data_IF_731552093572
#
_entry.id   IF_731552093572
#
_cell.length_a   1.000
_cell.length_b   1.000
_cell.length_c   1.000
_cell.angle_alpha   90.00
_cell.angle_beta   90.00
_cell.angle_gamma   90.00
#
_symmetry.space_group_name_H-M   'P 1'
#
loop_
_entity.id
_entity.type
_entity.pdbx_description
1 polymer ?
#
# COMPACT_ATOMS: atom_id res chain seq x y z
N UNK A 1 -27.44 1.68 -0.86
CA UNK A 1 -27.32 1.25 -1.92
C UNK A 1 -27.37 0.32 -2.64
N UNK A 2 -27.94 -0.15 -3.82
CA UNK A 2 -27.99 -1.09 -5.02
C UNK A 2 -26.84 -1.03 -6.05
N UNK A 3 -26.30 -2.48 -6.00
CA UNK A 3 -25.43 -2.22 -7.55
C UNK A 3 -25.51 -3.52 -8.16
N UNK A 4 -25.65 -3.52 -9.54
CA UNK A 4 -26.13 -4.95 -10.56
C UNK A 4 -24.90 -5.99 -10.26
N UNK A 5 -24.78 -7.09 -10.14
CA UNK A 5 -23.73 -8.50 -9.76
C UNK A 5 -23.93 -8.43 -12.25
N UNK A 6 -22.41 -8.83 -12.09
CA UNK A 6 -21.83 -8.80 -13.30
C UNK A 6 -21.60 -10.28 -13.20
N UNK A 7 -21.42 -11.11 -14.51
CA UNK A 7 -21.06 -12.15 -15.11
C UNK A 7 -19.57 -11.80 -15.28
N UNK A 8 -17.98 -12.90 -15.33
CA UNK A 8 -17.29 -12.93 -16.18
C UNK A 8 -17.23 -12.21 -17.43
N UNK A 9 -18.40 -12.68 -18.08
CA UNK A 9 -18.48 -11.56 -19.68
C UNK A 9 -18.55 -10.45 -19.38
N UNK A 10 -19.01 -10.07 -18.52
CA UNK A 10 -19.20 -8.47 -18.30
C UNK A 10 -21.02 -8.21 -18.26
N UNK A 11 -21.65 -9.28 -18.53
CA UNK A 11 -23.88 -9.21 -19.05
C UNK A 11 -23.80 -9.25 -17.24
N UNK A 12 -25.10 -8.63 -17.64
CA UNK A 12 -26.03 -7.92 -15.81
C UNK A 12 -26.66 -9.32 -16.20
N UNK A 13 -26.27 -9.94 -14.58
CA UNK A 13 -27.34 -11.13 -14.08
C UNK A 13 -28.98 -11.09 -13.84
N UNK A 14 -29.01 -9.83 -14.22
CA UNK A 14 -30.13 -8.89 -13.41
C UNK A 14 -30.50 -9.43 -11.85
N UNK A 15 -29.82 -9.66 -10.78
CA UNK A 15 -29.66 -9.55 -9.56
C UNK A 15 -28.88 -8.27 -9.40
N UNK A 16 -29.24 -7.68 -7.88
CA UNK A 16 -29.01 -6.34 -7.38
C UNK A 16 -28.28 -7.17 -6.15
N UNK A 17 -27.38 -6.43 -5.34
CA UNK A 17 -26.68 -6.36 -3.96
C UNK A 17 -26.67 -4.83 -2.98
N UNK A 18 -27.35 -5.31 -2.49
CA UNK A 18 -27.69 -3.87 -1.39
C UNK A 18 -26.11 -3.87 -0.26
N UNK A 19 -25.85 -2.57 -0.66
CA UNK A 19 -24.18 -2.75 -0.29
C UNK A 19 -25.48 -1.67 1.17
N UNK A 20 -24.20 -2.51 2.57
CA UNK A 20 -24.44 -2.21 3.78
C UNK A 20 -24.30 -0.75 4.00
N UNK A 21 -25.21 0.36 4.59
CA UNK A 21 -24.82 1.59 4.60
C UNK A 21 -23.82 1.82 5.69
N UNK A 22 -23.95 1.01 6.49
CA UNK A 22 -22.92 1.03 8.06
C UNK A 22 -21.52 1.11 7.71
N UNK A 23 -21.24 0.60 6.54
CA UNK A 23 -19.97 0.24 5.57
C UNK A 23 -19.51 1.56 4.52
N UNK A 24 -20.26 1.44 3.42
CA UNK A 24 -20.33 2.25 2.52
C UNK A 24 -21.12 3.72 2.18
N UNK A 25 -21.76 3.65 3.81
CA UNK A 25 -23.03 4.79 3.63
C UNK A 25 -22.43 5.94 4.74
N UNK A 26 -21.24 5.58 5.35
CA UNK A 26 -21.13 6.58 6.18
C UNK A 26 -20.37 8.35 5.49
N UNK A 27 -20.20 8.88 6.46
CA UNK A 27 -19.08 10.17 6.31
C UNK A 27 -18.11 10.02 6.21
N UNK A 28 -17.05 10.11 5.38
CA UNK A 28 -16.03 10.02 4.89
C UNK A 28 -14.65 10.85 5.98
N UNK A 29 -14.10 10.10 6.83
CA UNK A 29 -12.94 10.79 7.77
C UNK A 29 -11.98 10.68 7.06
N UNK A 30 -11.02 12.11 6.50
CA UNK A 30 -9.92 12.01 5.60
C UNK A 30 -9.14 11.80 6.60
N UNK A 31 -9.32 12.52 8.06
CA UNK A 31 -7.51 12.62 8.84
C UNK A 31 -7.45 10.84 9.82
N UNK A 32 -8.76 10.19 9.43
CA UNK A 32 -8.78 8.84 9.74
C UNK A 32 -8.07 7.78 8.65
N UNK A 33 -7.91 8.23 7.51
CA UNK A 33 -7.83 7.50 6.20
C UNK A 33 -6.09 8.05 6.23
N UNK A 34 -6.03 8.96 6.36
CA UNK A 34 -4.06 9.69 5.79
C UNK A 34 -3.23 8.91 7.45
N UNK A 35 -4.08 8.89 8.42
CA UNK A 35 -3.38 8.28 9.40
C UNK A 35 -2.72 6.65 9.21
N UNK A 36 -3.60 6.10 8.47
CA UNK A 36 -3.69 4.48 8.32
C UNK A 36 -2.86 4.36 6.69
N UNK A 37 -2.78 5.41 6.21
CA UNK A 37 -1.88 5.11 4.65
C UNK A 37 -0.53 5.57 5.28
N UNK A 38 -0.45 6.51 6.24
CA UNK A 38 1.04 6.84 6.59
C UNK A 38 1.10 6.07 7.31
N UNK A 39 0.89 5.17 7.83
CA UNK A 39 1.29 4.30 8.97
C UNK A 39 1.75 2.81 7.94
N UNK A 40 1.05 2.57 7.02
CA UNK A 40 1.15 1.23 6.10
C UNK A 40 2.33 1.98 5.13
N UNK A 41 2.72 3.01 4.84
CA UNK A 41 3.60 3.40 3.98
C UNK A 41 5.10 3.04 5.05
N UNK A 42 4.38 4.09 6.41
CA UNK A 42 6.09 4.05 6.63
C UNK A 42 6.29 2.22 7.79
N UNK A 43 5.49 1.54 7.80
CA UNK A 43 5.49 0.23 8.10
C UNK A 43 6.46 -0.59 7.10
N UNK A 44 6.28 -0.05 6.06
CA UNK A 44 7.50 -0.92 4.77
C UNK A 44 8.84 -0.51 5.01
N UNK A 45 8.99 0.81 5.85
CA UNK A 45 10.27 1.26 5.26
C UNK A 45 11.52 0.29 6.25
N UNK A 46 11.95 -0.36 5.94
CA UNK A 46 13.40 -0.93 6.86
C UNK A 46 14.40 -0.31 7.21
N UNK A 47 14.31 1.42 6.98
CA UNK A 47 15.26 2.22 7.88
C UNK A 47 16.74 2.45 7.61
N UNK A 48 17.38 1.26 7.13
CA UNK A 48 18.80 0.34 7.07
C UNK A 48 19.98 1.52 7.09
N UNK A 49 19.81 2.69 6.31
CA UNK A 49 20.49 4.07 5.96
C UNK A 49 21.62 4.66 6.94
N UNK A 50 22.45 4.18 6.83
CA UNK A 50 24.12 4.83 7.60
C UNK A 50 24.58 5.98 7.09
N UNK A 51 25.45 6.57 7.86
CA UNK A 51 26.41 7.50 6.96
C UNK A 51 27.59 7.06 8.26
N UNK A 52 28.79 6.83 7.93
CA UNK A 52 29.75 6.83 8.39
C UNK A 52 30.16 8.00 9.61
N UNK A 53 30.39 7.88 10.14
CA UNK A 53 30.99 8.79 11.53
C UNK A 53 32.85 8.89 11.38
N UNK A 54 33.45 9.54 11.68
CA UNK A 54 34.76 9.95 11.77
C UNK A 54 35.67 9.09 12.89
N UNK A 55 35.00 8.12 13.41
CA UNK A 55 35.42 6.59 14.56
C UNK A 55 35.20 5.28 13.31
N UNK A 56 34.30 5.57 12.22
CA UNK A 56 34.07 4.58 11.32
C UNK A 56 34.79 4.73 10.42
N UNK A 57 35.14 5.60 9.45
CA UNK A 57 36.14 6.10 8.67
C UNK A 57 37.63 5.61 8.42
N UNK A 58 38.17 4.88 7.62
CA UNK A 58 39.74 4.65 7.37
C UNK A 58 40.47 5.66 7.12
N UNK A 59 41.18 5.58 8.09
CA UNK A 59 42.16 6.94 7.99
C UNK A 59 43.30 6.95 9.06
N UNK A 60 44.38 7.72 8.93
CA UNK A 60 45.33 8.32 10.12
C UNK A 60 44.53 8.92 11.32
N UNK A 61 44.30 8.60 12.75
CA UNK A 61 44.09 9.52 13.74
C UNK A 61 45.30 10.64 14.39
N UNK A 62 46.27 10.10 13.60
CA UNK A 62 47.49 11.26 13.80
C UNK A 62 47.62 12.60 13.49
N UNK A 63 47.67 13.51 14.18
CA UNK A 63 47.54 15.14 13.98
C UNK A 63 48.13 15.39 12.40
N UNK A 64 47.77 15.98 11.37
CA UNK A 64 48.14 16.45 10.16
C UNK A 64 49.54 16.92 10.05
N UNK A 65 49.71 18.12 11.15
CA UNK A 65 50.16 19.10 11.37
C UNK A 65 50.96 19.71 12.33
N UNK A 66 51.98 20.53 12.86
CA UNK A 66 52.30 21.14 13.95
C UNK A 66 51.26 22.04 14.50
N UNK A 67 51.19 22.33 15.53
CA UNK A 67 49.83 23.40 16.44
C UNK A 67 50.32 24.79 15.99
N UNK A 68 51.61 25.30 15.90
CA UNK A 68 52.38 26.21 15.48
C UNK A 68 53.09 25.88 14.84
N UNK A 69 53.76 27.72 13.99
CA UNK A 69 54.94 27.60 12.86
C UNK A 69 54.15 27.72 11.76
N UNK A 70 53.02 26.77 11.62
CA UNK A 70 52.94 26.29 9.96
C UNK A 70 52.12 27.78 9.23
N UNK A 71 51.41 28.72 9.48
CA UNK A 71 51.23 29.75 9.21
C UNK A 71 49.57 29.12 8.32
N UNK A 72 49.55 27.86 8.72
CA UNK A 72 47.66 27.86 8.41
C UNK A 72 46.80 27.00 9.16
N UNK A 73 45.42 26.61 9.10
CA UNK A 73 44.48 26.60 9.91
C UNK A 73 44.87 25.09 10.82
N UNK A 74 44.62 25.46 12.51
CA UNK A 74 45.19 24.00 13.11
C UNK A 74 44.46 22.91 12.48
N UNK A 75 44.56 21.51 12.52
CA UNK A 75 44.28 20.64 11.99
C UNK A 75 44.70 19.35 12.83
N UNK A 76 43.45 18.46 13.44
CA UNK A 76 43.39 17.76 13.96
C UNK A 76 43.90 16.74 12.96
N UNK A 77 43.17 14.96 13.06
CA UNK A 77 43.18 14.28 12.57
C UNK A 77 42.82 13.92 10.94
N UNK A 78 42.51 13.09 9.63
CA UNK A 78 42.32 13.23 8.12
C UNK A 78 40.83 12.77 8.12
N UNK A 79 40.35 11.84 9.50
CA UNK A 79 38.93 11.60 9.27
C UNK A 79 37.70 12.63 10.25
N UNK A 80 38.62 13.88 10.51
CA UNK A 80 37.62 15.28 10.76
C UNK A 80 36.83 15.37 10.29
N UNK A 81 35.42 15.96 10.38
CA UNK A 81 33.80 16.14 9.72
C UNK A 81 34.43 17.29 8.74
N UNK A 82 35.34 18.23 9.11
CA UNK A 82 35.73 19.70 8.62
C UNK A 82 36.30 19.67 7.21
N UNK A 83 37.00 18.40 7.68
CA UNK A 83 37.99 17.92 5.83
C UNK A 83 37.08 17.54 5.01
N UNK A 84 37.95 17.38 3.65
CA UNK A 84 36.94 17.02 2.43
C UNK A 84 37.35 15.04 2.74
N UNK A 85 36.22 14.07 2.70
CA UNK A 85 36.77 12.87 2.80
C UNK A 85 36.18 12.57 4.48
N UNK A 86 36.15 13.37 5.42
CA UNK A 86 36.08 12.96 6.59
C UNK A 86 34.65 12.26 6.92
N UNK A 87 34.25 12.31 8.36
CA UNK A 87 33.27 12.13 8.74
C UNK A 87 32.13 12.40 8.54
N UNK A 88 30.96 12.05 8.47
CA UNK A 88 29.74 12.84 8.65
C UNK A 88 28.91 12.48 10.54
N UNK A 89 28.99 14.62 10.34
CA UNK A 89 28.31 14.25 11.72
C UNK A 89 26.67 14.77 11.25
N UNK A 90 26.08 14.35 12.46
CA UNK A 90 24.66 14.44 12.43
C UNK A 90 23.90 13.65 10.99
N UNK A 91 24.53 13.14 10.57
CA UNK A 91 24.40 11.76 9.36
C UNK A 91 22.91 10.67 9.61
N UNK A 92 22.36 10.31 8.55
CA UNK A 92 21.38 9.08 9.08
C UNK A 92 22.15 7.76 9.74
N UNK A 93 21.32 7.89 10.68
CA UNK A 93 21.42 6.56 11.79
C UNK A 93 20.39 5.61 11.60
N UNK A 94 20.46 4.08 11.31
CA UNK A 94 19.53 3.01 11.30
C UNK A 94 18.65 3.70 12.28
N UNK A 95 17.28 3.50 12.33
CA UNK A 95 15.84 3.89 13.07
C UNK A 95 14.71 3.40 12.20
N UNK A 96 13.68 2.77 13.59
CA UNK A 96 12.39 2.33 13.21
C UNK A 96 11.66 3.65 12.73
N UNK A 97 10.87 3.28 11.46
CA UNK A 97 9.68 4.16 11.54
C UNK A 97 8.62 3.75 11.62
N UNK A 98 8.26 2.05 12.10
CA UNK A 98 7.16 1.63 12.81
C UNK A 98 6.26 2.90 13.83
N UNK A 99 5.01 2.68 13.46
CA UNK A 99 4.39 3.06 14.82
C UNK A 99 2.76 2.20 14.09
N UNK A 100 2.35 2.20 15.64
CA UNK A 100 0.89 1.79 15.62
C UNK A 100 -0.33 2.59 15.81
N UNK A 101 -1.64 1.91 15.28
CA UNK A 101 -2.83 2.53 15.47
C UNK A 101 -4.06 1.91 15.99
N UNK A 102 -4.84 2.63 16.68
CA UNK A 102 -5.67 2.16 17.19
C UNK A 102 -6.48 1.32 16.36
N UNK A 103 -6.96 -0.01 16.40
CA UNK A 103 -7.96 -0.59 15.55
C UNK A 103 -9.52 -0.44 15.46
N UNK A 104 -9.71 0.22 16.21
CA UNK A 104 -11.01 1.54 15.60
C UNK A 104 -10.96 2.55 14.45
N UNK A 105 -9.82 3.35 14.62
CA UNK A 105 -9.41 3.79 13.84
C UNK A 105 -9.13 3.68 12.71
N UNK A 106 -8.39 2.54 12.35
CA UNK A 106 -8.11 1.30 11.21
C UNK A 106 -9.37 1.22 10.40
N UNK A 107 -10.24 0.65 10.90
CA UNK A 107 -11.81 0.15 10.54
C UNK A 107 -12.46 1.42 10.18
N UNK A 108 -12.25 2.41 10.84
CA UNK A 108 -13.10 4.28 10.32
C UNK A 108 -12.83 4.32 8.88
N UNK A 109 -10.91 3.91 9.30
CA UNK A 109 -10.50 4.51 7.98
C UNK A 109 -10.58 3.74 6.60
N UNK A 110 -10.72 1.69 6.82
CA UNK A 110 -11.26 1.76 5.38
C UNK A 110 -12.57 1.64 5.01
N UNK A 111 -13.88 2.13 6.27
CA UNK A 111 -15.22 2.47 5.94
C UNK A 111 -15.06 3.49 5.14
N UNK A 112 -14.53 4.49 5.41
CA UNK A 112 -14.24 5.72 4.46
C UNK A 112 -13.57 5.52 3.53
N UNK A 113 -12.89 5.20 3.13
CA UNK A 113 -12.33 4.58 1.68
C UNK A 113 -13.08 3.76 1.01
N UNK A 114 -13.95 3.22 1.53
CA UNK A 114 -15.00 2.42 0.83
C UNK A 114 -16.48 2.77 0.25
N UNK A 115 -16.84 3.77 0.98
CA UNK A 115 -18.02 5.24 1.07
C UNK A 115 -17.22 5.78 0.05
N UNK A 116 -15.92 6.51 0.34
CA UNK A 116 -15.86 7.21 -1.00
C UNK A 116 -15.64 6.33 -2.23
N UNK A 117 -15.27 5.09 -2.70
CA UNK A 117 -15.41 4.21 -3.97
C UNK A 117 -16.83 4.11 -3.93
N UNK A 118 -17.90 3.84 -3.32
CA UNK A 118 -19.21 3.56 -3.22
C UNK A 118 -19.84 5.52 -4.17
N UNK A 119 -19.60 6.54 -3.58
CA UNK A 119 -19.94 7.49 -3.50
C UNK A 119 -19.69 7.82 -5.33
N UNK A 120 -18.02 7.63 -5.51
CA UNK A 120 -17.62 7.56 -6.95
C UNK A 120 -18.10 7.03 -8.27
N UNK A 121 -19.08 5.50 -7.74
CA UNK A 121 -19.73 4.59 -8.42
C UNK A 121 -18.21 3.93 -8.59
N UNK A 122 -17.13 3.51 -7.97
CA UNK A 122 -16.45 2.84 -8.56
C UNK A 122 -16.43 1.21 -7.65
N UNK A 123 -17.19 0.77 -7.59
CA UNK A 123 -17.50 -0.56 -6.87
C UNK A 123 -18.48 -1.46 -7.89
N UNK A 124 -17.91 -2.55 -8.67
CA UNK A 124 -18.62 -3.13 -9.11
C UNK A 124 -18.36 -4.81 -8.63
N UNK A 125 -19.65 -5.48 -9.04
CA UNK A 125 -19.87 -6.69 -7.89
C UNK A 125 -20.00 -7.29 -9.25
N UNK A 126 -19.10 -8.98 -9.19
CA UNK A 126 -19.07 -9.95 -10.09
C UNK A 126 -19.52 -11.44 -9.39
N UNK A 127 -20.47 -12.25 -9.90
CA UNK A 127 -20.31 -13.49 -9.42
C UNK A 127 -19.28 -14.55 -8.79
N UNK A 128 -19.10 -15.15 -7.95
CA UNK A 128 -17.84 -15.78 -7.32
C UNK A 128 -17.86 -16.61 -8.39
N UNK A 129 -16.53 -16.85 -8.98
CA UNK A 129 -15.63 -17.50 -9.69
C UNK A 129 -14.69 -18.59 -9.43
N UNK A 130 -13.68 -19.81 -10.45
CA UNK A 130 -12.94 -19.89 -10.24
C UNK A 130 -12.12 -20.30 -11.78
N UNK A 131 -10.45 -20.09 -11.49
CA UNK A 131 -10.02 -20.40 -12.88
C UNK A 131 -9.69 -22.02 -12.72
N UNK A 132 -9.63 -22.61 -13.66
CA UNK A 132 -9.34 -23.81 -13.36
C UNK A 132 -7.62 -23.78 -13.47
N UNK A 133 -6.81 -23.20 -14.26
CA UNK A 133 -5.63 -23.06 -14.23
C UNK A 133 -5.30 -21.84 -14.45
N UNK A 134 -4.55 -21.04 -13.93
CA UNK A 134 -3.51 -20.25 -14.03
C UNK A 134 -3.15 -19.70 -15.40
N UNK A 135 -3.83 -18.39 -15.88
CA UNK A 135 -3.88 -17.62 -17.56
C UNK A 135 -3.78 -16.27 -17.23
N UNK A 136 -3.28 -15.80 -17.15
CA UNK A 136 -3.12 -14.29 -17.02
C UNK A 136 -4.30 -14.02 -18.54
N UNK A 137 -4.40 -14.45 -20.00
CA UNK A 137 -4.94 -14.15 -20.77
C UNK A 137 -6.44 -14.12 -20.42
N UNK A 138 -7.38 -15.01 -19.58
CA UNK A 138 -8.55 -14.83 -19.12
C UNK A 138 -8.92 -14.07 -18.06
N UNK A 139 -7.74 -13.70 -17.02
CA UNK A 139 -7.84 -12.11 -16.44
C UNK A 139 -8.32 -10.82 -17.15
N UNK A 140 -7.35 -10.78 -18.50
CA UNK A 140 -7.19 -9.45 -19.22
C UNK A 140 -8.47 -9.38 -19.85
N UNK A 141 -8.97 -10.69 -20.22
CA UNK A 141 -10.45 -10.68 -21.00
C UNK A 141 -11.45 -10.61 -20.27
N UNK A 142 -11.75 -10.81 -18.67
CA UNK A 142 -12.55 -10.45 -18.12
C UNK A 142 -12.33 -9.02 -16.92
N UNK A 143 -11.37 -8.44 -17.14
CA UNK A 143 -11.06 -7.21 -17.09
C UNK A 143 -11.84 -6.00 -17.74
N UNK A 144 -11.10 -6.28 -19.41
CA UNK A 144 -12.01 -6.00 -20.76
C UNK A 144 -13.32 -5.88 -20.59
N UNK A 145 -14.00 -6.63 -20.29
CA UNK A 145 -15.29 -7.53 -20.33
C UNK A 145 -16.26 -6.47 -19.28
N UNK A 146 -15.62 -6.28 -18.30
CA UNK A 146 -15.93 -5.49 -17.23
C UNK A 146 -15.77 -4.24 -17.37
N UNK A 147 -15.36 -3.79 -18.27
CA UNK A 147 -14.76 -2.56 -18.51
C UNK A 147 -13.67 -1.69 -17.77
N UNK A 148 -13.40 -2.02 -16.77
CA UNK A 148 -12.19 -2.08 -15.67
C UNK A 148 -10.45 -2.20 -16.21
N UNK A 149 -10.73 -2.44 -17.60
CA UNK A 149 -8.97 -2.59 -17.66
C UNK A 149 -8.21 -1.34 -17.84
N UNK A 150 -8.90 -0.17 -18.21
CA UNK A 150 -8.16 1.00 -18.25
C UNK A 150 -7.77 1.93 -17.27
N UNK A 151 -7.70 1.64 -16.01
CA UNK A 151 -7.67 2.09 -14.47
C UNK A 151 -7.31 0.73 -13.75
N UNK A 152 -6.31 1.50 -12.62
CA UNK A 152 -5.91 0.14 -11.67
C UNK A 152 -7.11 -0.08 -10.78
N UNK A 153 -6.99 -1.66 -10.87
CA UNK A 153 -8.27 -2.63 -10.26
C UNK A 153 -8.07 -3.19 -9.26
N UNK A 154 -8.93 -3.57 -8.70
CA UNK A 154 -8.52 -3.97 -7.23
C UNK A 154 -9.65 -5.42 -7.01
N UNK A 155 -9.32 -6.73 -7.40
CA UNK A 155 -10.43 -7.23 -7.07
C UNK A 155 -10.20 -7.86 -5.88
N UNK A 156 -11.51 -7.92 -4.76
CA UNK A 156 -11.46 -8.56 -3.43
C UNK A 156 -12.47 -10.19 -3.73
N UNK A 157 -11.50 -11.36 -3.29
CA UNK A 157 -12.58 -12.23 -3.15
C UNK A 157 -12.56 -12.63 -2.08
N UNK A 158 -13.74 -13.65 -1.43
CA UNK A 158 -13.31 -13.87 0.04
C UNK A 158 -12.36 -14.62 0.60
N UNK A 159 -12.18 -15.70 0.18
CA UNK A 159 -11.24 -16.71 0.22
C UNK A 159 -10.01 -16.36 -0.89
N UNK A 160 -8.81 -16.67 -0.14
CA UNK A 160 -7.85 -16.45 -1.36
C UNK A 160 -7.45 -17.45 -2.45
N UNK A 161 -7.88 -17.19 -3.69
CA UNK A 161 -7.66 -17.87 -5.05
C UNK A 161 -6.18 -17.85 -5.55
N UNK A 162 -5.54 -19.16 -5.17
CA UNK A 162 -4.02 -19.32 -5.91
C UNK A 162 -4.35 -19.16 -7.76
N UNK A 163 -4.92 -19.58 -7.81
CA UNK A 163 -5.10 -19.92 -9.60
C UNK A 163 -5.35 -18.00 -10.23
N UNK A 164 -6.59 -17.58 -9.59
CA UNK A 164 -6.58 -15.83 -9.64
C UNK A 164 -5.56 -14.75 -9.70
N UNK A 165 -4.80 -14.87 -8.35
CA UNK A 165 -4.19 -14.45 -7.72
C UNK A 165 -2.61 -14.65 -8.85
N UNK A 166 -2.55 -15.54 -9.04
CA UNK A 166 -1.30 -16.19 -10.14
C UNK A 166 -1.52 -15.11 -11.71
N UNK A 167 -3.06 -15.08 -12.40
CA UNK A 167 -3.15 -14.82 -13.54
C UNK A 167 -3.52 -13.26 -13.20
N UNK A 168 -3.65 -12.58 -12.59
CA UNK A 168 -3.31 -11.21 -12.00
C UNK A 168 -2.04 -10.45 -11.85
N UNK A 169 -1.42 -10.80 -11.04
CA UNK A 169 0.10 -10.55 -10.38
C UNK A 169 0.79 -9.93 -11.72
N UNK A 170 1.01 -10.76 -12.65
CA UNK A 170 1.89 -10.13 -13.79
C UNK A 170 1.22 -8.82 -14.44
N UNK A 171 0.14 -8.45 -14.25
CA UNK A 171 -0.86 -7.27 -15.08
C UNK A 171 -0.37 -5.99 -14.35
N UNK A 172 0.19 -5.20 -14.69
CA UNK A 172 0.16 -3.70 -14.45
C UNK A 172 -0.78 -3.07 -14.10
N UNK A 173 -1.06 -2.83 -12.50
CA UNK A 173 -2.48 -2.18 -11.97
C UNK A 173 -3.26 -3.02 -11.74
N UNK A 174 -2.83 -4.49 -11.71
CA UNK A 174 -4.33 -5.63 -11.28
C UNK A 174 -3.32 -5.77 -9.83
N UNK A 175 -4.17 -5.40 -8.95
CA UNK A 175 -4.20 -6.32 -7.33
C UNK A 175 -5.51 -6.98 -7.38
N UNK A 176 -5.44 -8.69 -6.73
CA UNK A 176 -6.14 -9.41 -6.28
C UNK A 176 -6.00 -9.96 -4.59
N UNK A 177 -6.57 -9.33 -4.06
CA UNK A 177 -6.70 -9.88 -2.21
C UNK A 177 -7.60 -10.57 -1.69
N UNK A 178 -7.20 -11.34 -0.63
CA UNK A 178 -8.84 -11.58 -0.05
C UNK A 178 -9.28 -10.59 1.12
N UNK A 179 -10.46 -10.74 1.03
CA UNK A 179 -10.92 -10.01 2.53
C UNK A 179 -10.24 -9.66 4.00
N UNK A 180 -9.47 -10.87 4.39
CA UNK A 180 -8.58 -10.57 5.15
C UNK A 180 -7.71 -9.40 4.85
N UNK A 181 -7.17 -9.18 4.10
CA UNK A 181 -6.04 -8.71 3.51
C UNK A 181 -6.11 -7.19 2.99
N UNK A 182 -7.36 -6.95 3.59
CA UNK A 182 -8.14 -5.14 2.76
C UNK A 182 -7.62 -4.52 3.81
N UNK A 183 -6.80 -3.31 3.26
CA UNK A 183 -6.08 -2.25 3.77
C UNK A 183 -6.80 -0.55 2.65
N UNK A 184 -6.82 0.15 3.60
CA UNK A 184 -6.93 1.74 3.17
C UNK A 184 -6.05 1.97 1.87
N UNK A 185 -4.89 1.78 2.11
CA UNK A 185 -3.86 2.32 0.98
C UNK A 185 -4.54 1.41 -0.40
N UNK A 186 -4.65 0.05 -0.62
CA UNK A 186 -4.82 -0.29 -1.88
C UNK A 186 -6.61 -0.21 -2.49
N UNK A 187 -7.51 0.45 -1.51
CA UNK A 187 -8.72 0.76 -1.59
C UNK A 187 -8.35 1.91 -2.59
N UNK A 188 -7.53 3.24 -1.98
CA UNK A 188 -7.66 4.10 -2.43
C UNK A 188 -6.76 4.34 -3.62
N UNK A 189 -5.68 3.39 -3.94
CA UNK A 189 -5.00 3.31 -5.22
C UNK A 189 -5.26 3.01 -6.15
N UNK A 190 -6.81 1.98 -6.23
CA UNK A 190 -7.24 1.54 -7.31
C UNK A 190 -8.32 2.24 -7.96
N UNK A 191 -8.45 2.58 -8.95
CA UNK A 191 -9.48 3.38 -9.38
C UNK A 191 -10.80 2.51 -9.28
N UNK A 192 -11.02 1.14 -9.11
CA UNK A 192 -12.20 0.75 -9.28
C UNK A 192 -11.59 -0.50 -8.57
N UNK A 193 -12.72 -0.77 -7.28
CA UNK A 193 -12.80 -1.96 -6.60
C UNK A 193 -13.78 -3.32 -7.07
N UNK A 194 -13.23 -4.06 -7.44
CA UNK A 194 -14.07 -5.43 -7.96
C UNK A 194 -14.26 -6.51 -6.70
N UNK A 195 -15.55 -6.49 -6.17
CA UNK A 195 -15.87 -7.74 -4.77
C UNK A 195 -16.83 -8.79 -5.68
N UNK A 196 -16.04 -9.88 -5.63
CA UNK A 196 -17.13 -10.90 -5.46
C UNK A 196 -18.20 -10.99 -4.70
N UNK A 197 -19.42 -11.64 -5.45
CA UNK A 197 -20.74 -11.36 -4.19
C UNK A 197 -20.95 -12.43 -3.16
N UNK A 198 -19.88 -13.11 -2.61
CA UNK A 198 -19.16 -14.25 -1.42
C UNK A 198 -18.88 -12.95 -0.67
N UNK A 199 -17.70 -12.16 -1.46
CA UNK A 199 -16.80 -11.27 -0.24
C UNK A 199 -17.32 -10.08 -0.05
N UNK A 200 -18.78 -9.74 -0.59
CA UNK A 200 -19.73 -8.23 0.30
C UNK A 200 -20.05 -8.94 1.20
N UNK A 201 -20.66 -10.07 0.89
CA UNK A 201 -21.14 -10.77 2.29
C UNK A 201 -20.17 -11.16 3.22
N UNK A 202 -19.24 -11.18 3.42
CA UNK A 202 -17.83 -11.41 3.99
C UNK A 202 -17.54 -10.33 4.80
N UNK A 203 -17.43 -9.10 4.21
CA UNK A 203 -16.91 -7.84 4.41
C UNK A 203 -17.98 -7.43 5.90
N UNK A 204 -18.79 -7.60 5.70
CA UNK A 204 -20.01 -6.89 6.43
C UNK A 204 -19.63 -7.93 8.15
N UNK A 205 -19.40 -9.44 8.30
CA UNK A 205 -18.90 -9.39 9.50
C UNK A 205 -17.95 -8.99 9.96
N UNK A 206 -16.64 -8.39 9.23
CA UNK A 206 -15.00 -8.34 9.84
C UNK A 206 -15.27 -6.53 10.18
N UNK A 207 -15.95 -5.61 9.22
CA UNK A 207 -16.13 -4.44 9.39
C UNK A 207 -17.32 -3.65 10.19
N UNK A 208 -18.53 -4.43 9.86
CA UNK A 208 -19.82 -4.23 11.02
C UNK A 208 -19.28 -3.50 12.30
#
# INVERSE_FOLDING_TARGET
MEVSVYNIKGEDTGRKVALNESIFGIEPNDHAIYLDVKQFMANQRQGTHKSKERSEISGSTRKIGRQKGGGGARRGDLNSPVLVGGGRVFGPKPRDYFFKLNKKVKALARKSALSYKAQNNAIVVVEDFAFEAPKTKNFVEMAKNLKVSDKKLLMILAEANKNVYLSARNIKGANVQSISGLNTYRVLDAGTVVFTESALSAINNILA
#
